data_IF_931301679154
#
_entry.id   IF_931301679154
#
_cell.length_a   1.000
_cell.length_b   1.000
_cell.length_c   1.000
_cell.angle_alpha   90.00
_cell.angle_beta   90.00
_cell.angle_gamma   90.00
#
_symmetry.space_group_name_H-M   'P 1'
#
loop_
_entity.id
_entity.type
_entity.pdbx_description
1 polymer ?
#
# COMPACT_ATOMS: atom_id res chain seq x y z
N UNK A 1 -12.22 53.13 -9.19
CA UNK A 1 -11.50 51.59 -8.73
C UNK A 1 -12.31 51.25 -7.96
N UNK A 2 -12.73 50.19 -7.62
CA UNK A 2 -13.70 49.60 -6.47
C UNK A 2 -13.21 48.91 -5.64
N UNK A 3 -13.20 49.12 -4.50
CA UNK A 3 -12.61 48.69 -3.33
C UNK A 3 -13.02 46.89 -3.18
N UNK A 4 -12.06 46.14 -3.43
CA UNK A 4 -12.20 44.97 -3.32
C UNK A 4 -12.05 44.74 -1.87
N UNK A 5 -13.21 43.80 -1.04
CA UNK A 5 -12.99 43.68 0.69
C UNK A 5 -12.14 42.53 0.54
N UNK A 6 -10.93 42.77 1.47
CA UNK A 6 -10.41 42.02 2.12
C UNK A 6 -10.93 40.60 2.33
N UNK A 7 -10.80 39.74 2.64
CA UNK A 7 -11.26 38.86 3.01
C UNK A 7 -10.60 38.68 4.49
N UNK A 8 -11.54 38.56 5.31
CA UNK A 8 -10.84 37.96 6.97
C UNK A 8 -9.80 37.26 6.63
N UNK A 9 -8.89 37.14 7.57
CA UNK A 9 -7.53 36.61 8.03
C UNK A 9 -7.85 35.26 8.53
N UNK A 10 -8.28 34.43 7.75
CA UNK A 10 -8.54 32.97 7.85
C UNK A 10 -7.47 32.41 8.58
N UNK A 11 -6.10 32.95 9.06
CA UNK A 11 -4.89 32.45 9.49
C UNK A 11 -5.24 32.96 10.94
N UNK A 12 -6.20 34.27 11.58
CA UNK A 12 -5.89 34.54 12.67
C UNK A 12 -7.36 33.86 13.41
N UNK A 13 -8.76 33.23 12.69
CA UNK A 13 -9.55 32.67 13.24
C UNK A 13 -8.65 30.95 13.63
N UNK A 14 -7.97 31.03 13.32
CA UNK A 14 -7.34 29.16 13.28
C UNK A 14 -6.73 29.53 15.36
N UNK A 15 -6.13 31.05 15.45
CA UNK A 15 -5.38 30.87 16.60
C UNK A 15 -6.26 30.81 17.82
N UNK A 16 -7.66 31.22 18.00
CA UNK A 16 -8.53 30.65 18.65
C UNK A 16 -8.97 29.42 18.97
N UNK A 17 -8.44 28.45 18.64
CA UNK A 17 -9.16 27.16 19.14
C UNK A 17 -8.27 26.72 20.53
N UNK A 18 -8.73 27.22 21.69
CA UNK A 18 -8.39 26.89 23.45
C UNK A 18 -8.79 25.22 23.40
N UNK A 19 -8.51 24.60 22.57
CA UNK A 19 -8.86 22.99 22.45
C UNK A 19 -7.34 22.40 22.65
N UNK A 20 -6.69 21.77 23.52
CA UNK A 20 -5.42 20.83 24.16
C UNK A 20 -5.58 20.46 22.63
N UNK A 21 -4.15 20.10 21.75
CA UNK A 21 -3.97 19.39 21.31
C UNK A 21 -4.06 17.94 22.00
N UNK A 22 -4.64 16.49 21.16
CA UNK A 22 -5.50 15.46 21.75
C UNK A 22 -5.92 14.91 22.25
N UNK A 23 -6.63 13.98 22.35
CA UNK A 23 -8.04 13.72 23.02
C UNK A 23 -8.21 14.30 24.07
N UNK A 24 -9.77 14.90 23.85
CA UNK A 24 -10.26 15.76 24.98
C UNK A 24 -10.76 14.85 26.49
N UNK A 25 -10.81 14.94 27.58
CA UNK A 25 -11.28 14.56 28.48
C UNK A 25 -12.72 13.97 28.37
N UNK A 26 -12.99 12.51 28.91
CA UNK A 26 -14.26 11.74 27.77
C UNK A 26 -14.07 11.57 26.76
N UNK A 27 -13.43 11.62 26.05
CA UNK A 27 -13.39 11.31 24.73
C UNK A 27 -13.24 9.39 24.55
N UNK A 28 -13.82 8.49 24.13
CA UNK A 28 -14.22 7.43 24.27
C UNK A 28 -12.97 6.63 23.53
N UNK A 29 -12.15 6.05 24.35
CA UNK A 29 -11.70 5.05 23.82
C UNK A 29 -11.29 4.24 22.86
N UNK A 30 -10.88 4.36 21.44
CA UNK A 30 -10.86 3.30 20.15
C UNK A 30 -9.94 2.29 20.98
N UNK A 31 -10.17 1.30 20.96
CA UNK A 31 -10.38 -0.28 21.58
C UNK A 31 -9.81 -1.21 20.37
N UNK A 32 -9.22 -1.84 19.82
CA UNK A 32 -9.81 -3.09 18.82
C UNK A 32 -10.45 -4.23 19.65
N UNK A 33 -11.82 -4.41 19.08
CA UNK A 33 -12.17 -5.59 19.73
C UNK A 33 -11.41 -6.96 19.12
N UNK A 34 -11.26 -8.23 20.21
CA UNK A 34 -10.88 -9.42 20.33
C UNK A 34 -11.56 -10.15 18.82
N UNK A 35 -10.38 -10.81 18.58
CA UNK A 35 -10.75 -11.65 17.73
C UNK A 35 -11.57 -12.97 18.29
N UNK A 36 -12.56 -13.27 17.51
CA UNK A 36 -13.22 -14.75 18.09
C UNK A 36 -12.01 -15.42 17.89
N UNK A 37 -11.85 -17.07 19.14
CA UNK A 37 -11.07 -17.88 19.47
C UNK A 37 -10.77 -18.49 17.95
N UNK A 38 -12.23 -19.08 16.73
CA UNK A 38 -11.52 -19.75 15.53
C UNK A 38 -10.69 -18.41 14.43
N UNK A 39 -10.27 -17.86 15.14
CA UNK A 39 -9.53 -16.94 13.99
C UNK A 39 -8.26 -16.21 14.77
N UNK A 40 -7.74 -17.15 16.05
CA UNK A 40 -6.25 -16.81 16.71
C UNK A 40 -5.32 -17.74 16.29
N UNK A 41 -4.57 -17.70 15.65
CA UNK A 41 -3.20 -18.56 15.24
C UNK A 41 -2.92 -19.47 15.99
N UNK A 42 -2.47 -18.80 17.44
CA UNK A 42 -2.01 -19.63 18.58
C UNK A 42 -3.00 -19.33 19.90
N UNK A 43 -3.21 -20.22 20.52
CA UNK A 43 -3.81 -20.00 22.30
C UNK A 43 -2.74 -20.53 23.17
N UNK A 44 -2.04 -19.10 24.19
CA UNK A 44 -1.08 -20.23 25.12
C UNK A 44 -1.66 -19.81 26.56
N UNK A 45 -2.11 -21.08 27.29
CA UNK A 45 -2.54 -20.82 28.52
C UNK A 45 -1.06 -20.49 29.35
N UNK A 46 -1.64 -19.09 30.28
CA UNK A 46 -0.81 -18.78 31.34
C UNK A 46 -1.38 -19.09 32.77
N UNK A 47 -1.64 -20.29 33.29
CA UNK A 47 -1.91 -20.15 34.73
C UNK A 47 -1.03 -19.53 35.45
N UNK A 48 -2.00 -18.74 36.57
CA UNK A 48 -1.00 -18.53 37.80
C UNK A 48 0.19 -19.40 38.21
N UNK A 49 1.37 -19.45 39.42
CA UNK A 49 1.79 -19.99 39.75
C UNK A 49 1.03 -21.13 40.76
N UNK A 50 1.42 -22.16 40.76
CA UNK A 50 1.24 -23.47 41.38
C UNK A 50 1.57 -23.49 43.51
N UNK A 51 1.88 -22.50 43.38
CA UNK A 51 1.96 -21.72 44.92
C UNK A 51 2.44 -20.81 45.37
N UNK A 52 1.23 -20.35 46.46
CA UNK A 52 1.86 -19.03 46.74
C UNK A 52 3.15 -18.40 47.70
N UNK A 53 3.37 -17.52 47.78
CA UNK A 53 4.41 -16.75 48.88
C UNK A 53 4.40 -17.22 49.84
N UNK A 54 3.24 -17.45 50.49
CA UNK A 54 2.73 -18.02 51.69
C UNK A 54 3.05 -19.59 51.69
N UNK A 55 3.56 -20.60 50.90
CA UNK A 55 3.29 -21.73 50.62
C UNK A 55 2.33 -22.84 50.17
N UNK A 56 0.73 -22.03 50.58
CA UNK A 56 -0.26 -22.90 50.11
C UNK A 56 -0.56 -22.55 48.50
N UNK A 57 -0.88 -23.77 47.77
CA UNK A 57 -1.66 -24.02 46.79
C UNK A 57 -2.72 -23.25 46.18
N UNK A 58 -2.32 -22.66 44.96
CA UNK A 58 -3.27 -21.21 44.25
C UNK A 58 -4.08 -22.45 43.59
N UNK A 59 -5.44 -21.77 43.48
CA UNK A 59 -6.67 -22.65 42.43
C UNK A 59 -7.16 -21.53 41.90
N UNK A 60 -6.88 -21.91 40.26
CA UNK A 60 -7.50 -20.93 39.44
C UNK A 60 -9.15 -21.27 39.36
N UNK A 61 -9.83 -19.57 39.88
CA UNK A 61 -11.07 -19.16 39.68
C UNK A 61 -11.47 -18.46 38.31
N UNK A 62 -12.53 -18.14 38.13
CA UNK A 62 -13.10 -17.74 36.85
C UNK A 62 -12.72 -17.87 35.29
N UNK A 63 -13.09 -17.14 34.72
CA UNK A 63 -12.62 -17.17 33.24
C UNK A 63 -11.09 -16.42 32.55
N UNK A 64 -10.45 -16.84 32.00
CA UNK A 64 -9.34 -16.51 31.69
C UNK A 64 -9.72 -15.46 30.86
N UNK A 65 -8.67 -13.60 31.20
CA UNK A 65 -8.71 -12.72 30.95
C UNK A 65 -8.10 -12.78 29.53
N UNK A 66 -8.86 -12.52 28.05
CA UNK A 66 -8.26 -12.55 27.01
C UNK A 66 -7.18 -11.56 26.82
N UNK A 67 -6.06 -11.89 26.11
CA UNK A 67 -5.17 -10.56 26.03
C UNK A 67 -4.57 -11.15 24.52
N UNK A 68 -5.20 -10.53 23.62
CA UNK A 68 -4.09 -11.18 22.08
C UNK A 68 -3.04 -9.64 21.53
N UNK A 69 -1.89 -10.68 20.70
CA UNK A 69 -1.43 -9.60 20.40
C UNK A 69 -0.90 -9.74 18.79
N UNK A 70 -0.78 -8.86 18.19
CA UNK A 70 -0.98 -8.93 16.69
C UNK A 70 0.50 -8.93 15.84
N UNK A 71 1.09 -9.28 15.32
CA UNK A 71 2.36 -9.64 14.76
C UNK A 71 2.23 -9.95 13.47
N UNK A 72 3.41 -9.48 12.72
CA UNK A 72 3.54 -9.92 11.26
C UNK A 72 4.71 -10.78 10.76
N UNK A 73 4.25 -11.61 10.12
CA UNK A 73 4.82 -13.00 9.84
C UNK A 73 6.30 -12.34 9.35
N UNK A 74 7.26 -13.30 8.80
CA UNK A 74 8.23 -12.92 8.12
C UNK A 74 7.92 -13.32 6.53
N UNK A 75 7.93 -12.10 6.02
CA UNK A 75 6.93 -12.26 4.34
C UNK A 75 8.20 -12.35 3.87
N UNK A 76 8.64 -13.87 2.72
CA UNK A 76 9.53 -13.55 1.82
C UNK A 76 9.21 -13.87 0.23
N UNK A 77 9.50 -13.18 -1.00
CA UNK A 77 9.32 -13.44 -2.33
C UNK A 77 9.37 -14.75 -2.47
N UNK A 78 8.55 -15.00 -3.31
CA UNK A 78 8.68 -16.38 -4.20
C UNK A 78 9.32 -16.40 -5.10
N UNK A 79 9.96 -17.43 -5.51
CA UNK A 79 10.89 -17.49 -6.98
C UNK A 79 10.53 -18.18 -7.36
N UNK A 80 10.78 -17.98 -8.85
CA UNK A 80 10.15 -19.33 -9.68
C UNK A 80 11.14 -19.29 -10.78
N UNK A 81 11.99 -20.07 -11.09
CA UNK A 81 13.28 -20.15 -12.23
C UNK A 81 12.62 -20.56 -13.59
N UNK A 82 13.11 -19.85 -14.26
CA UNK A 82 12.67 -20.86 -15.97
C UNK A 82 13.69 -21.04 -16.64
N UNK A 83 14.28 -22.69 -17.10
CA UNK A 83 15.55 -23.49 -17.18
C UNK A 83 14.89 -23.14 -18.59
N UNK A 84 15.45 -22.53 -19.43
CA UNK A 84 15.84 -22.41 -21.14
C UNK A 84 17.04 -23.07 -21.68
N UNK A 85 16.21 -24.34 -22.25
CA UNK A 85 17.16 -25.02 -23.07
C UNK A 85 18.00 -24.73 -24.62
N UNK A 86 18.62 -24.73 -25.06
CA UNK A 86 18.54 -25.13 -26.28
C UNK A 86 19.60 -26.00 -27.20
N UNK A 87 19.19 -26.79 -28.49
CA UNK A 87 19.03 -27.82 -28.78
C UNK A 87 18.82 -27.63 -30.27
N UNK A 88 19.79 -28.66 -30.91
CA UNK A 88 20.50 -28.76 -32.11
C UNK A 88 19.77 -29.81 -33.07
N UNK A 89 19.16 -29.46 -34.05
CA UNK A 89 18.02 -30.24 -35.02
C UNK A 89 19.02 -31.46 -35.76
N UNK A 90 19.20 -32.74 -35.10
CA UNK A 90 19.71 -33.55 -35.51
C UNK A 90 19.98 -33.70 -37.76
N UNK A 91 18.66 -33.19 -38.30
CA UNK A 91 18.53 -33.42 -39.71
C UNK A 91 18.81 -32.45 -40.44
N UNK A 92 18.82 -31.21 -39.70
CA UNK A 92 19.47 -29.74 -40.87
C UNK A 92 19.88 -29.20 -39.78
N UNK A 93 20.82 -29.00 -39.04
CA UNK A 93 21.42 -28.47 -37.92
C UNK A 93 21.19 -27.32 -37.21
N UNK A 94 19.55 -27.09 -37.78
CA UNK A 94 18.92 -25.73 -37.01
C UNK A 94 19.45 -25.56 -35.77
N UNK A 95 19.73 -24.92 -34.41
CA UNK A 95 19.39 -24.55 -33.34
C UNK A 95 18.29 -23.92 -32.82
N UNK A 96 17.43 -24.75 -32.02
CA UNK A 96 16.60 -23.78 -31.14
C UNK A 96 16.62 -23.96 -30.02
N UNK A 97 15.95 -22.60 -29.06
CA UNK A 97 16.12 -22.62 -27.94
C UNK A 97 14.25 -22.50 -27.20
N UNK A 98 14.95 -22.58 -26.25
CA UNK A 98 13.76 -23.13 -25.35
C UNK A 98 12.67 -21.23 -25.07
N UNK A 99 11.70 -21.43 -25.06
CA UNK A 99 10.96 -20.02 -24.63
C UNK A 99 10.17 -19.97 -23.30
N UNK A 100 10.04 -19.00 -23.07
CA UNK A 100 9.15 -19.01 -21.80
C UNK A 100 8.08 -19.42 -21.93
N UNK A 101 7.24 -19.90 -20.92
CA UNK A 101 5.66 -20.19 -21.53
C UNK A 101 4.61 -18.70 -21.19
N UNK A 102 3.68 -19.22 -21.63
CA UNK A 102 2.81 -17.81 -22.08
C UNK A 102 2.05 -17.23 -20.81
N UNK A 103 1.99 -15.56 -20.67
CA UNK A 103 1.77 -15.54 -19.26
C UNK A 103 2.83 -15.30 -18.24
N UNK A 104 4.63 -15.97 -18.41
CA UNK A 104 5.64 -15.51 -17.94
C UNK A 104 5.95 -14.05 -17.82
N UNK A 105 6.26 -13.42 -17.01
CA UNK A 105 6.76 -11.82 -17.76
C UNK A 105 8.42 -12.05 -18.26
N UNK A 106 8.68 -11.33 -19.02
CA UNK A 106 10.06 -11.46 -19.61
C UNK A 106 11.43 -10.87 -18.66
N UNK A 107 11.03 -10.04 -17.71
CA UNK A 107 11.55 -9.60 -16.75
C UNK A 107 11.73 -10.18 -15.04
N UNK A 108 12.64 -10.28 -14.61
CA UNK A 108 12.52 -10.47 -12.85
C UNK A 108 11.39 -10.45 -12.21
N UNK A 109 10.49 -8.91 -12.48
CA UNK A 109 9.69 -8.77 -11.18
C UNK A 109 8.22 -9.25 -11.66
N UNK A 110 7.50 -9.80 -11.11
CA UNK A 110 6.17 -10.73 -11.77
C UNK A 110 5.31 -9.37 -11.01
N UNK A 111 4.15 -10.10 -11.42
CA UNK A 111 3.14 -9.49 -11.10
C UNK A 111 2.27 -8.72 -10.20
N UNK A 112 2.38 -9.23 -9.30
CA UNK A 112 2.22 -9.19 -7.44
C UNK A 112 3.51 -8.00 -7.19
N UNK A 113 4.75 -8.11 -7.75
CA UNK A 113 5.45 -7.37 -7.55
C UNK A 113 5.64 -5.70 -8.18
N UNK A 114 5.28 -6.29 -9.00
CA UNK A 114 4.77 -4.53 -10.10
C UNK A 114 3.61 -3.98 -9.71
N UNK A 115 2.77 -4.66 -8.77
CA UNK A 115 1.46 -4.04 -8.30
C UNK A 115 1.96 -3.30 -6.79
N UNK A 116 2.71 -3.86 -6.21
CA UNK A 116 3.44 -3.58 -4.55
C UNK A 116 4.27 -2.31 -5.64
N UNK A 117 5.21 -2.51 -6.05
CA UNK A 117 5.95 -1.38 -6.68
C UNK A 117 4.96 -0.70 -6.81
N UNK A 118 3.64 -0.53 -7.61
CA UNK A 118 3.04 0.92 -7.63
C UNK A 118 2.30 1.48 -7.07
N UNK A 119 1.79 0.41 -5.92
CA UNK A 119 0.90 0.89 -4.73
C UNK A 119 2.07 1.87 -4.22
N UNK A 120 3.45 1.32 -3.45
CA UNK A 120 4.13 2.03 -2.83
C UNK A 120 4.34 3.49 -3.63
N UNK A 121 4.64 3.64 -4.53
CA UNK A 121 5.22 4.74 -5.47
C UNK A 121 3.52 5.42 -5.14
N UNK A 122 2.41 5.71 -6.04
CA UNK A 122 1.51 6.01 -6.57
C UNK A 122 0.44 6.20 -5.08
N UNK A 123 -0.07 5.58 -4.53
CA UNK A 123 -0.77 5.78 -2.90
C UNK A 123 0.32 6.02 -1.59
N UNK A 124 1.31 5.62 -1.34
CA UNK A 124 1.84 5.92 -0.58
C UNK A 124 3.36 6.63 -0.70
N UNK A 125 3.01 7.59 -2.14
CA UNK A 125 3.99 8.50 -2.70
C UNK A 125 5.74 8.93 -2.08
N UNK A 126 6.14 7.13 -2.10
CA UNK A 126 7.82 6.66 -2.01
C UNK A 126 8.60 7.24 -3.17
N UNK A 127 9.80 7.45 -2.77
CA UNK A 127 10.53 7.82 -3.85
C UNK A 127 11.12 6.53 -4.14
N UNK A 128 11.69 6.08 -5.19
CA UNK A 128 12.52 5.37 -5.97
C UNK A 128 13.01 4.40 -5.19
N UNK A 129 14.26 5.24 -4.39
CA UNK A 129 14.89 5.26 -3.27
C UNK A 129 14.52 4.25 -2.31
N UNK A 130 13.01 4.73 -1.72
CA UNK A 130 12.56 4.33 -0.63
C UNK A 130 11.84 3.30 -0.81
N UNK A 131 11.10 2.88 -2.15
CA UNK A 131 10.18 1.61 -2.45
C UNK A 131 11.59 0.42 -2.67
N UNK A 132 12.96 0.76 -3.40
CA UNK A 132 14.04 -0.14 -3.06
C UNK A 132 13.98 -0.89 -1.71
N UNK A 133 14.11 -0.12 -0.77
CA UNK A 133 14.23 -0.07 0.63
C UNK A 133 13.16 -0.79 1.48
N UNK A 134 11.97 -0.84 1.08
CA UNK A 134 10.97 -1.33 1.60
C UNK A 134 10.78 -2.57 0.55
N UNK A 135 10.91 -2.73 -0.52
CA UNK A 135 10.99 -4.22 -1.07
C UNK A 135 11.86 -5.15 -0.64
N UNK A 136 13.42 -4.69 -0.17
CA UNK A 136 14.63 -5.15 0.67
C UNK A 136 14.48 -5.62 1.72
N UNK A 137 13.78 -4.74 2.32
CA UNK A 137 13.65 -4.86 4.28
C UNK A 137 12.94 -5.94 4.64
N UNK A 138 11.47 -5.77 3.90
CA UNK A 138 9.73 -6.03 3.84
C UNK A 138 9.94 -7.19 3.53
N UNK A 139 10.39 -7.80 2.12
CA UNK A 139 9.99 -8.87 1.19
C UNK A 139 11.17 -9.60 0.85
N UNK A 140 12.38 -9.05 0.92
CA UNK A 140 13.57 -10.06 0.89
C UNK A 140 13.93 -9.49 -0.44
N UNK A 141 13.68 -8.54 -1.21
CA UNK A 141 13.80 -8.60 -2.69
C UNK A 141 14.32 -7.42 -2.80
N UNK A 142 16.15 -7.29 -3.68
CA UNK A 142 16.16 -6.62 -3.94
C UNK A 142 16.45 -6.27 -5.83
N UNK A 143 15.47 -4.97 -6.09
CA UNK A 143 15.57 -4.24 -7.00
C UNK A 143 16.35 -3.15 -7.31
N UNK A 144 17.10 -3.61 -8.83
CA UNK A 144 17.48 -1.52 -8.58
C UNK A 144 16.71 -0.98 -8.88
N UNK A 145 16.95 0.33 -8.81
CA UNK A 145 16.47 1.74 -8.63
C UNK A 145 15.73 2.03 -10.70
N UNK A 146 16.56 1.41 -11.24
CA UNK A 146 16.38 1.73 -12.89
C UNK A 146 14.91 0.39 -13.29
N UNK A 147 15.01 -0.88 -12.26
CA UNK A 147 13.88 -1.89 -12.38
C UNK A 147 12.50 -1.17 -11.86
N UNK A 148 12.82 -0.32 -10.70
CA UNK A 148 11.77 0.26 -10.22
C UNK A 148 11.08 1.44 -11.08
N UNK A 149 11.98 1.94 -11.80
CA UNK A 149 11.85 3.02 -12.45
C UNK A 149 10.59 2.35 -13.81
N UNK A 150 10.96 1.10 -14.11
CA UNK A 150 10.30 0.37 -16.11
C UNK A 150 8.93 0.27 -14.91
N UNK A 151 8.88 -0.69 -13.73
CA UNK A 151 8.00 -0.91 -13.50
C UNK A 151 6.67 -0.04 -13.24
N UNK A 152 6.85 1.11 -12.49
CA UNK A 152 5.88 2.50 -12.85
C UNK A 152 5.64 2.78 -14.18
N UNK A 153 6.07 2.88 -15.28
CA UNK A 153 5.81 2.58 -17.02
C UNK A 153 5.38 1.49 -17.10
N UNK A 154 5.63 0.21 -16.83
CA UNK A 154 4.68 -0.91 -16.84
C UNK A 154 3.16 -1.15 -16.12
N UNK A 155 3.08 -0.27 -15.32
CA UNK A 155 1.91 0.14 -14.31
C UNK A 155 1.14 1.13 -14.71
N UNK A 156 1.69 2.06 -15.44
CA UNK A 156 1.20 3.03 -16.20
C UNK A 156 0.51 2.65 -17.61
N UNK A 157 1.06 1.63 -18.13
CA UNK A 157 0.69 0.95 -19.19
C UNK A 157 -0.77 0.21 -18.47
N UNK A 158 -0.54 -0.36 -18.05
CA UNK A 158 -1.71 -1.59 -17.41
C UNK A 158 -2.88 -0.91 -17.03
N UNK A 159 -2.49 0.72 -16.89
CA UNK A 159 -3.88 1.03 -15.77
C UNK A 159 -4.35 2.23 -17.40
N UNK A 160 -3.97 1.93 -18.41
CA UNK A 160 -4.13 2.93 -19.88
C UNK A 160 -5.73 3.02 -20.05
N UNK A 161 -5.98 1.45 -19.89
CA UNK A 161 -7.66 1.24 -20.79
C UNK A 161 -8.52 1.63 -19.17
N UNK A 162 -8.48 1.38 -18.43
CA UNK A 162 -9.03 1.53 -17.21
C UNK A 162 -9.22 3.34 -16.96
N UNK A 163 -8.05 4.02 -17.05
CA UNK A 163 -8.52 5.39 -16.89
C UNK A 163 -8.86 5.95 -18.13
N UNK A 164 -8.70 5.85 -19.29
CA UNK A 164 -9.59 5.69 -20.74
C UNK A 164 -10.82 5.70 -20.43
N UNK A 165 -11.68 4.59 -19.73
CA UNK A 165 -12.86 4.19 -19.27
C UNK A 165 -13.61 5.15 -18.23
N UNK A 166 -12.96 5.67 -17.16
CA UNK A 166 -13.00 6.58 -16.20
C UNK A 166 -13.27 7.71 -16.55
N UNK A 167 -12.44 8.31 -17.85
CA UNK A 167 -12.63 9.31 -18.39
C UNK A 167 -13.86 9.60 -19.32
N UNK A 168 -13.92 8.76 -20.20
CA UNK A 168 -15.40 8.51 -20.55
C UNK A 168 -16.92 8.53 -19.82
N UNK A 169 -16.54 7.45 -18.61
CA UNK A 169 -17.94 7.87 -17.76
C UNK A 169 -17.69 8.95 -16.83
N UNK A 170 -16.98 9.80 -16.71
CA UNK A 170 -17.12 11.17 -16.23
C UNK A 170 -17.64 11.69 -16.99
N UNK A 171 -17.57 11.97 -18.50
CA UNK A 171 -17.68 12.86 -19.75
C UNK A 171 -19.10 12.83 -20.06
N UNK A 172 -19.86 11.44 -19.12
CA UNK A 172 -20.93 11.39 -19.21
C UNK A 172 -21.55 11.76 -17.75
N UNK A 173 -20.99 12.15 -17.07
CA UNK A 173 -21.56 12.30 -15.19
C UNK A 173 -22.24 13.28 -15.19
N UNK A 174 -23.48 13.75 -14.53
CA UNK A 174 -24.15 14.83 -14.27
C UNK A 174 -23.40 15.88 -13.51
N UNK A 175 -22.58 15.63 -12.28
CA UNK A 175 -22.17 15.99 -11.76
C UNK A 175 -20.49 15.56 -11.91
N UNK A 176 -18.95 16.63 -12.03
CA UNK A 176 -18.38 16.79 -11.93
C UNK A 176 -17.41 18.00 -11.12
N UNK A 177 -16.80 16.74 -10.16
CA UNK A 177 -15.87 17.96 -9.05
C UNK A 177 -14.66 18.09 -9.63
N UNK A 178 -14.34 19.12 -9.88
CA UNK A 178 -12.75 19.56 -10.59
C UNK A 178 -11.71 20.12 -9.40
N UNK A 179 -10.77 19.77 -9.23
CA UNK A 179 -9.81 20.82 -8.23
C UNK A 179 -8.40 20.73 -9.13
N UNK A 180 -7.63 21.74 -9.12
CA UNK A 180 -6.58 21.84 -9.40
C UNK A 180 -5.44 21.95 -8.61
N UNK A 181 -4.13 21.60 -8.77
CA UNK A 181 -2.81 21.44 -8.31
C UNK A 181 -1.57 21.62 -9.07
N UNK A 182 -0.90 22.88 -8.10
CA UNK A 182 0.37 23.00 -9.32
C UNK A 182 1.31 21.63 -9.38
N UNK A 183 2.22 21.71 -10.37
CA UNK A 183 2.74 20.46 -10.47
C UNK A 183 3.78 20.69 -10.99
N UNK A 184 4.78 20.94 -10.61
CA UNK A 184 6.38 21.38 -11.06
C UNK A 184 7.01 20.28 -11.94
N UNK A 185 7.39 21.32 -13.33
CA UNK A 185 7.68 19.98 -14.27
C UNK A 185 8.80 20.66 -14.93
N UNK A 186 9.87 19.69 -15.24
CA UNK A 186 11.41 20.62 -15.72
C UNK A 186 10.91 20.75 -16.98
N UNK A 187 11.48 21.89 -17.00
CA UNK A 187 11.40 22.81 -18.38
C UNK A 187 10.44 24.01 -18.70
N UNK A 188 9.42 23.26 -17.83
CA UNK A 188 7.81 24.58 -17.68
C UNK A 188 7.78 24.87 -16.38
N UNK A 189 7.64 26.53 -16.49
CA UNK A 189 6.60 27.38 -15.28
C UNK A 189 5.36 27.24 -15.62
N UNK A 190 4.84 26.68 -14.77
CA UNK A 190 3.37 26.67 -14.59
C UNK A 190 2.47 25.45 -15.06
N UNK A 191 2.87 24.42 -15.01
CA UNK A 191 2.24 22.98 -15.10
C UNK A 191 1.11 22.94 -13.92
N UNK A 192 -0.14 22.60 -14.32
CA UNK A 192 -1.19 21.87 -13.34
C UNK A 192 -1.63 20.60 -13.44
N UNK A 193 -1.69 19.95 -13.09
CA UNK A 193 -2.53 18.63 -12.63
C UNK A 193 -3.73 18.96 -12.00
N UNK A 194 -5.06 18.41 -12.73
CA UNK A 194 -6.48 18.53 -12.16
C UNK A 194 -6.81 17.16 -11.96
N UNK A 195 -7.57 17.16 -10.73
CA UNK A 195 -8.20 16.08 -10.32
C UNK A 195 -9.56 15.89 -10.45
N UNK A 196 -10.14 14.95 -11.21
CA UNK A 196 -11.69 15.16 -11.56
C UNK A 196 -12.30 14.01 -10.87
N UNK A 197 -13.08 14.17 -9.66
CA UNK A 197 -13.98 13.33 -9.12
C UNK A 197 -15.53 13.45 -9.74
N UNK A 198 -16.63 12.01 -9.70
CA UNK A 198 -18.14 12.03 -9.50
C UNK A 198 -18.51 10.96 -8.54
N UNK A 199 -19.42 11.26 -8.06
CA UNK A 199 -20.32 10.12 -7.01
C UNK A 199 -20.11 8.57 -7.49
N UNK A 200 -20.16 8.22 -8.87
CA UNK A 200 -20.29 7.06 -8.99
C UNK A 200 -18.93 6.59 -9.29
N UNK A 201 -17.60 7.37 -9.14
CA UNK A 201 -16.22 6.59 -9.25
C UNK A 201 -15.41 6.68 -8.21
N UNK A 202 -16.26 7.22 -6.74
CA UNK A 202 -15.65 7.32 -5.70
C UNK A 202 -15.78 5.81 -4.91
N UNK A 203 -16.17 4.65 -5.51
CA UNK A 203 -16.19 3.44 -4.99
C UNK A 203 -15.06 2.50 -4.79
#
# INVERSE_FOLDING_TARGET
PAHVPVAPDYWAARRASVRKRGAQKGHPGSYRELLPEAEVDAVHECPPPDRCECGSGVQVRGHALRHQVFDVPEVRARVDEYRLYSGVCAGCGKVHQGVLPRGVPRGQMGPRALSVVGYLGTHCHLTQGKIRDAMAQLLGVNFSIGAISQAHGKVSEALATPVAQAVRAMASAPVIHVDETRYPREGTSGSWSWGMVTVNLAT
#
